data_IF_407136147741
#
_entry.id   IF_407136147741
#
_cell.length_a   1.000
_cell.length_b   1.000
_cell.length_c   1.000
_cell.angle_alpha   90.00
_cell.angle_beta   90.00
_cell.angle_gamma   90.00
#
_symmetry.space_group_name_H-M   'P 1'
#
loop_
_entity.id
_entity.type
_entity.pdbx_description
1 polymer ?
#
# COMPACT_ATOMS: atom_id res chain seq x y z
N UNK A 1 -1.61 2.74 -17.40
CA UNK A 1 -3.03 3.20 -16.23
C UNK A 1 -2.52 2.23 -15.29
N UNK A 2 -2.34 2.61 -14.54
CA UNK A 2 -2.30 1.39 -12.96
C UNK A 2 -3.99 2.21 -12.04
N UNK A 3 -4.54 1.14 -11.74
CA UNK A 3 -5.72 1.34 -11.17
C UNK A 3 -4.96 0.74 -9.18
N UNK A 4 -5.71 1.04 -8.47
CA UNK A 4 -5.60 0.38 -7.30
C UNK A 4 -6.99 0.19 -6.33
N UNK A 5 -7.24 -1.01 -5.50
CA UNK A 5 -7.67 -0.92 -4.74
C UNK A 5 -7.22 -1.35 -3.38
N UNK A 6 -7.62 -1.07 -2.35
CA UNK A 6 -7.05 -1.17 -0.80
C UNK A 6 -8.43 -2.05 0.23
N UNK A 7 -8.08 -2.94 0.18
CA UNK A 7 -9.06 -3.87 1.48
C UNK A 7 -8.80 -4.02 2.76
N UNK A 8 -9.66 -3.52 4.12
CA UNK A 8 -8.92 -3.61 5.14
C UNK A 8 -9.89 -4.95 5.81
N UNK A 9 -9.21 -6.03 6.31
CA UNK A 9 -10.09 -7.25 7.04
C UNK A 9 -9.19 -7.62 8.15
N UNK A 10 -10.04 -8.20 9.00
CA UNK A 10 -9.70 -8.40 10.43
C UNK A 10 -8.78 -10.21 10.08
N UNK A 11 -7.98 -9.91 10.66
CA UNK A 11 -6.60 -10.64 10.73
C UNK A 11 -6.61 -11.41 11.89
N UNK A 12 -5.53 -12.22 12.18
CA UNK A 12 -5.16 -13.36 13.60
C UNK A 12 -4.28 -12.33 14.69
N UNK A 13 -3.39 -11.20 14.03
CA UNK A 13 -2.69 -10.53 14.67
C UNK A 13 -3.58 -8.70 14.52
N UNK A 14 -4.21 -8.33 13.56
CA UNK A 14 -4.36 -6.73 13.47
C UNK A 14 -5.59 -6.85 12.35
N UNK A 15 -5.35 -5.70 12.23
CA UNK A 15 -6.06 -5.38 10.13
C UNK A 15 -5.01 -5.74 9.49
N UNK A 16 -5.54 -6.60 8.53
CA UNK A 16 -4.45 -6.83 7.61
C UNK A 16 -5.09 -5.92 6.29
N UNK A 17 -4.20 -5.11 5.63
CA UNK A 17 -4.01 -4.18 4.91
C UNK A 17 -3.84 -4.70 3.43
N UNK A 18 -4.52 -4.68 2.37
CA UNK A 18 -4.02 -5.12 0.90
C UNK A 18 -3.90 -4.36 -0.25
N UNK A 19 -3.15 -3.44 -0.19
CA UNK A 19 -3.43 -2.89 -2.05
C UNK A 19 -3.18 -3.97 -2.65
N UNK A 20 -4.04 -3.81 -3.78
CA UNK A 20 -3.83 -4.55 -4.71
C UNK A 20 -3.83 -3.39 -6.07
N UNK A 21 -2.77 -3.77 -6.84
CA UNK A 21 -2.45 -2.55 -8.11
C UNK A 21 -2.30 -3.71 -9.60
N UNK A 22 -3.69 -2.83 -10.37
CA UNK A 22 -3.85 -3.57 -11.45
C UNK A 22 -2.94 -2.57 -12.79
N UNK A 23 -2.67 -3.19 -13.94
CA UNK A 23 -2.15 -2.38 -14.89
C UNK A 23 -3.50 -2.54 -16.08
N UNK A 24 -4.40 -1.60 -16.23
CA UNK A 24 -5.49 -1.49 -16.48
C UNK A 24 -5.09 -1.21 -18.22
N UNK A 25 -3.97 -0.49 -18.43
CA UNK A 25 -3.84 -0.15 -19.61
C UNK A 25 -3.62 -1.20 -20.46
N UNK A 26 -3.06 -0.60 -22.16
CA UNK A 26 -3.03 -1.54 -23.47
C UNK A 26 -1.30 -1.73 -23.56
N UNK A 27 -0.66 -1.40 -22.63
CA UNK A 27 1.14 -1.56 -22.47
C UNK A 27 1.65 -2.02 -21.08
N UNK A 28 2.92 -2.50 -20.67
CA UNK A 28 3.72 -2.42 -20.01
C UNK A 28 4.31 -1.01 -19.28
N UNK A 29 3.90 -1.61 -18.30
CA UNK A 29 4.25 -0.28 -16.98
C UNK A 29 5.62 -0.68 -15.99
N UNK A 30 6.60 0.22 -16.69
CA UNK A 30 8.05 -0.03 -15.73
C UNK A 30 7.80 0.78 -13.84
N UNK A 31 8.21 -0.06 -13.23
CA UNK A 31 7.95 0.32 -11.49
C UNK A 31 9.34 0.08 -11.22
N UNK A 32 9.94 1.98 -10.91
CA UNK A 32 11.13 1.77 -10.14
C UNK A 32 11.33 2.71 -9.25
N UNK A 33 12.06 1.48 -8.27
CA UNK A 33 11.71 2.00 -6.90
C UNK A 33 13.89 2.49 -6.17
N UNK A 34 14.14 3.03 -5.54
CA UNK A 34 14.70 3.46 -4.86
C UNK A 34 15.66 2.62 -3.90
N UNK A 35 14.70 2.22 -3.79
CA UNK A 35 15.60 0.96 -2.34
C UNK A 35 14.68 -0.51 -2.46
N UNK A 36 14.87 -1.46 -0.99
CA UNK A 36 14.03 -2.62 -0.90
C UNK A 36 11.96 -2.06 -1.08
N UNK A 37 12.24 -0.90 -0.61
CA UNK A 37 10.40 -0.76 -0.28
C UNK A 37 9.26 -0.38 -1.87
N UNK A 38 8.46 -1.25 -1.59
CA UNK A 38 7.44 -1.64 -2.74
C UNK A 38 6.44 -0.79 -2.99
N UNK A 39 5.57 -0.37 -1.82
CA UNK A 39 4.30 -0.47 -1.11
C UNK A 39 4.54 0.26 -0.09
N UNK A 40 4.07 1.49 0.85
CA UNK A 40 3.68 1.91 1.73
C UNK A 40 1.91 1.80 2.05
N UNK A 41 2.05 1.75 3.49
CA UNK A 41 1.00 1.88 4.18
C UNK A 41 0.46 3.17 5.26
N UNK A 42 -0.63 3.53 5.61
CA UNK A 42 -0.76 4.49 6.23
C UNK A 42 -1.97 4.37 6.92
N UNK A 43 -1.97 4.96 8.36
CA UNK A 43 -3.60 4.72 8.70
C UNK A 43 -3.77 6.38 10.15
N UNK A 44 -4.66 6.87 9.43
CA UNK A 44 -5.06 8.48 10.27
C UNK A 44 -6.17 8.28 10.57
N UNK A 45 -6.00 8.93 11.82
CA UNK A 45 -7.94 9.06 12.29
C UNK A 45 -8.48 10.48 11.25
N UNK A 46 -9.83 10.33 11.62
CA UNK A 46 -10.34 11.35 10.10
C UNK A 46 -10.28 12.84 9.96
N UNK A 47 -9.38 13.34 11.49
CA UNK A 47 -8.44 14.76 11.72
C UNK A 47 -7.92 14.76 11.04
N UNK A 48 -7.55 13.80 10.22
CA UNK A 48 -5.69 14.00 9.57
C UNK A 48 -4.67 13.37 10.41
N UNK A 49 -4.77 13.00 11.84
CA UNK A 49 -3.79 12.47 12.34
C UNK A 49 -2.99 10.93 12.56
N UNK A 50 -1.84 11.23 11.47
CA UNK A 50 -1.47 9.54 11.82
C UNK A 50 -1.40 8.54 12.72
N UNK A 51 -1.69 7.39 12.60
CA UNK A 51 -1.21 6.36 13.92
C UNK A 51 -0.38 5.79 13.62
N UNK A 52 -0.43 5.14 12.51
CA UNK A 52 0.76 4.62 12.11
C UNK A 52 1.18 4.71 10.75
N UNK A 53 2.24 4.02 10.59
CA UNK A 53 2.87 3.77 8.73
C UNK A 53 4.01 2.87 8.46
N UNK A 54 3.29 2.08 7.97
CA UNK A 54 3.68 0.56 7.74
C UNK A 54 5.45 0.71 7.86
N UNK A 55 6.35 1.91 6.84
CA UNK A 55 8.03 1.55 6.61
C UNK A 55 8.35 2.23 7.97
N UNK A 56 7.95 2.98 9.46
CA UNK A 56 8.21 3.45 10.60
C UNK A 56 9.40 1.95 11.47
N UNK A 57 10.36 2.05 11.25
CA UNK A 57 10.87 1.26 12.15
C UNK A 57 11.60 -0.06 11.42
N UNK A 58 11.23 0.30 9.96
CA UNK A 58 11.65 -0.83 9.00
C UNK A 58 12.60 -0.69 7.95
N UNK A 59 13.43 -1.05 8.14
CA UNK A 59 14.96 -1.36 7.26
C UNK A 59 14.87 -1.79 5.72
N UNK A 60 15.47 -1.10 4.91
CA UNK A 60 14.57 -1.75 3.38
C UNK A 60 16.52 -1.46 2.81
N UNK A 61 16.49 -2.33 1.68
CA UNK A 61 17.95 -2.82 1.48
C UNK A 61 18.40 -1.83 0.49
N UNK A 62 19.33 -0.93 0.77
CA UNK A 62 19.74 0.16 -0.73
C UNK A 62 20.25 -0.54 -2.01
N UNK A 63 18.98 -1.36 -2.36
CA UNK A 63 19.38 -1.68 -3.89
C UNK A 63 18.11 -1.52 -4.56
N UNK A 64 18.28 -0.75 -6.52
CA UNK A 64 17.46 0.02 -6.87
C UNK A 64 17.06 -1.81 -7.11
N UNK A 65 15.46 -0.95 -7.16
CA UNK A 65 14.49 -2.06 -8.21
C UNK A 65 13.49 -2.01 -9.03
N UNK A 66 13.80 -2.70 -10.10
CA UNK A 66 13.02 -2.23 -11.06
C UNK A 66 11.97 -3.46 -11.84
N UNK A 67 10.32 -3.30 -11.66
CA UNK A 67 9.30 -4.33 -12.17
C UNK A 67 8.69 -3.58 -13.48
N UNK A 68 7.87 -5.13 -14.02
CA UNK A 68 7.45 -5.04 -14.68
C UNK A 68 5.76 -4.99 -14.77
N UNK A 69 4.96 -4.27 -14.88
CA UNK A 69 3.61 -4.58 -14.86
C UNK A 69 3.30 -4.80 -16.44
N UNK A 70 2.45 -6.29 -17.02
CA UNK A 70 1.84 -6.46 -18.11
C UNK A 70 0.47 -5.85 -18.03
N UNK A 71 -0.07 -5.28 -19.39
CA UNK A 71 -1.80 -5.15 -19.33
C UNK A 71 -2.43 -6.32 -18.87
N UNK A 72 -3.03 -6.23 -17.75
CA UNK A 72 -4.20 -7.19 -16.65
C UNK A 72 -3.01 -7.92 -15.60
N UNK A 73 -1.59 -7.67 -16.03
CA UNK A 73 -1.07 -7.96 -14.43
C UNK A 73 -1.44 -7.39 -13.22
N UNK A 74 -1.59 -8.08 -12.10
CA UNK A 74 -1.44 -7.31 -10.85
C UNK A 74 -0.59 -7.73 -10.09
N UNK A 75 -0.12 -6.53 -8.99
CA UNK A 75 0.76 -7.18 -7.68
C UNK A 75 -0.36 -6.23 -6.51
N UNK A 76 -0.09 -7.61 -5.62
CA UNK A 76 -0.54 -7.32 -4.60
C UNK A 76 0.52 -6.96 -3.51
N UNK A 77 0.04 -5.77 -2.43
CA UNK A 77 1.24 -5.89 -1.17
C UNK A 77 0.74 -5.59 0.11
N UNK A 78 0.99 -6.46 1.02
CA UNK A 78 0.46 -6.60 2.33
C UNK A 78 0.99 -5.76 3.57
N UNK A 79 0.01 -5.86 4.26
CA UNK A 79 0.63 -5.21 5.66
C UNK A 79 -0.20 -5.61 6.76
N UNK A 80 0.23 -5.33 7.78
CA UNK A 80 -0.41 -6.08 9.38
C UNK A 80 -0.84 -4.62 10.22
N UNK A 81 -1.56 -3.71 10.46
CA UNK A 81 -1.94 -2.80 11.80
C UNK A 81 -2.28 -3.49 13.22
N UNK A 82 -1.53 -4.00 13.48
CA UNK A 82 -1.37 -4.02 15.23
C UNK A 82 -2.10 -3.27 16.14
N UNK A 83 -2.36 -3.61 17.04
CA UNK A 83 -3.03 -3.14 18.20
C UNK A 83 -4.15 -2.07 17.75
N UNK A 84 -4.88 -1.60 17.11
CA UNK A 84 -5.93 -1.00 16.66
C UNK A 84 -7.09 -0.73 17.54
N UNK A 85 -6.70 0.76 18.14
CA UNK A 85 -8.12 0.61 19.05
C UNK A 85 -8.99 1.27 18.38
N UNK A 86 -10.17 0.47 19.64
CA UNK A 86 -12.01 1.06 19.05
C UNK A 86 -12.24 2.51 18.18
N UNK A 87 -12.49 2.88 17.33
CA UNK A 87 -12.50 4.21 16.63
C UNK A 87 -13.09 4.24 15.28
N UNK A 88 -12.91 5.00 14.56
CA UNK A 88 -12.73 5.44 13.02
C UNK A 88 -11.29 5.52 12.43
N UNK A 89 -11.26 5.49 11.37
CA UNK A 89 -9.45 5.31 10.78
C UNK A 89 -9.86 5.47 9.45
N UNK A 90 -8.77 5.90 8.59
CA UNK A 90 -8.30 6.18 7.04
C UNK A 90 -7.09 5.37 6.89
N UNK A 91 -7.23 4.53 5.69
CA UNK A 91 -6.37 3.74 5.52
C UNK A 91 -6.10 3.98 4.39
N UNK A 92 -4.75 4.17 3.78
CA UNK A 92 -4.05 5.00 2.66
C UNK A 92 -3.26 3.29 2.62
N UNK A 93 -3.11 3.36 0.85
CA UNK A 93 -1.69 2.31 0.44
C UNK A 93 -1.18 2.70 -0.71
N UNK A 94 -0.16 2.77 -0.89
CA UNK A 94 0.14 3.79 -2.52
C UNK A 94 1.20 2.70 -2.72
N UNK A 95 1.83 2.64 -3.92
CA UNK A 95 3.26 2.34 -4.90
C UNK A 95 4.19 3.79 -4.59
N UNK A 96 5.21 3.37 -4.16
CA UNK A 96 6.70 3.75 -3.92
C UNK A 96 7.71 4.22 -5.01
N UNK A 97 7.23 3.66 -6.07
CA UNK A 97 7.85 3.77 -7.49
C UNK A 97 7.58 5.07 -8.54
N UNK A 98 9.20 5.69 -8.74
CA UNK A 98 9.32 7.33 -8.99
C UNK A 98 8.28 7.49 -9.92
N UNK A 99 7.86 7.26 -10.81
CA UNK A 99 8.11 6.71 -12.35
C UNK A 99 5.97 6.30 -12.48
N UNK A 100 5.95 5.93 -11.54
CA UNK A 100 4.08 5.31 -11.52
C UNK A 100 3.41 4.94 -9.96
N UNK A 101 2.47 5.94 -10.39
CA UNK A 101 1.50 6.26 -9.33
C UNK A 101 0.78 5.18 -9.21
N UNK A 102 0.16 4.91 -8.06
CA UNK A 102 -1.41 4.07 -7.71
C UNK A 102 -1.76 4.16 -6.58
N UNK A 103 -2.57 4.60 -5.83
CA UNK A 103 -2.99 4.66 -4.62
C UNK A 103 -4.94 4.38 -4.36
N UNK A 104 -4.80 4.32 -3.01
CA UNK A 104 -6.18 3.23 -3.00
C UNK A 104 -6.15 3.98 -1.32
N UNK A 105 -7.06 4.33 -1.25
CA UNK A 105 -8.27 4.17 0.65
C UNK A 105 -8.97 3.52 1.08
N UNK A 106 -9.03 3.20 1.99
CA UNK A 106 -10.46 2.63 2.73
C UNK A 106 -10.76 3.58 3.90
N UNK A 107 -12.35 3.67 4.13
CA UNK A 107 -12.56 4.16 5.88
C UNK A 107 -12.71 2.72 6.11
N UNK A 108 -12.15 2.41 7.49
CA UNK A 108 -12.70 1.16 8.69
C UNK A 108 -13.25 2.04 10.18
N UNK A 109 -13.82 1.29 10.44
CA UNK A 109 -14.13 1.35 12.08
C UNK A 109 -14.04 0.25 12.62
N UNK A 110 -13.29 0.02 13.64
CA UNK A 110 -12.58 -0.81 14.65
C UNK A 110 -13.46 -1.36 15.53
#
# INVERSE_FOLDING_TARGET
MLDATLTVEPGEAGLALRLTVENTGDGPVSLSFSDGQRAEFVVERPDGGEVWRWSEGRSFTMALGNEELRPGETREFEATWEGAESGEYVVRGWLVAREADAEAEMRVTV
#
